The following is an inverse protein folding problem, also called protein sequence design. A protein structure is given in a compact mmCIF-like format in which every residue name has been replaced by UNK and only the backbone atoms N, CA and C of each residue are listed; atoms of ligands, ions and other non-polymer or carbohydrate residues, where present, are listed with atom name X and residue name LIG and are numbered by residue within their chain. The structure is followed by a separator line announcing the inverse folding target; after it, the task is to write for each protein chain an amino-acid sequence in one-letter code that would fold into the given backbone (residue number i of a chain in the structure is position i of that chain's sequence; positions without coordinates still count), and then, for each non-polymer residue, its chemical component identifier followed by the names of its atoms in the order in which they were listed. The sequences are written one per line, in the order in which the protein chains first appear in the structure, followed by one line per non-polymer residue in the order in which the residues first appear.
data_IF_209268469184
#
_entry.id   IF_209268469184
#
_cell.length_a   1.000
_cell.length_b   1.000
_cell.length_c   1.000
_cell.angle_alpha   90.00
_cell.angle_beta   90.00
_cell.angle_gamma   90.00
#
_symmetry.space_group_name_H-M   'P 1'
#
loop_
_entity.id
_entity.type
_entity.pdbx_description
1 polymer ?
#
# COMPACT_ATOMS: atom_id res chain seq x y z
N UNK A 1 -15.41 1.28 10.03
CA UNK A 1 -14.94 0.02 9.17
C UNK A 1 -13.28 -0.38 9.60
N UNK A 2 -12.78 -1.53 9.51
CA UNK A 2 -11.43 -1.57 10.00
C UNK A 2 -11.06 -1.20 8.73
N UNK A 3 -9.33 -0.80 8.41
CA UNK A 3 -8.62 -0.71 7.64
C UNK A 3 -8.28 -1.69 6.70
N UNK A 4 -8.09 -2.69 7.10
CA UNK A 4 -7.92 -4.65 7.04
C UNK A 4 -9.19 -5.32 5.86
N UNK A 5 -9.90 -4.98 6.30
CA UNK A 5 -11.56 -5.08 6.32
C UNK A 5 -12.23 -4.84 5.46
N UNK A 6 -11.51 -3.62 4.92
CA UNK A 6 -11.75 -2.78 3.91
C UNK A 6 -10.85 -2.97 2.60
N UNK A 7 -9.89 -3.49 3.18
CA UNK A 7 -8.59 -3.94 2.05
C UNK A 7 -9.37 -5.23 1.57
N UNK A 8 -9.89 -5.97 2.57
CA UNK A 8 -10.51 -7.39 2.10
C UNK A 8 -11.81 -7.46 1.23
N UNK A 9 -12.31 -6.79 1.49
CA UNK A 9 -13.53 -6.56 1.02
C UNK A 9 -13.93 -6.33 -0.55
N UNK A 10 -12.90 -5.64 -1.33
CA UNK A 10 -12.79 -5.33 -3.07
C UNK A 10 -11.67 -5.67 -3.36
N UNK A 11 -11.56 -6.76 -3.96
CA UNK A 11 -10.52 -7.57 -4.84
C UNK A 11 -9.84 -6.54 -6.05
N UNK A 12 -9.94 -5.10 -5.90
CA UNK A 12 -9.58 -4.59 -7.17
C UNK A 12 -7.90 -4.10 -5.91
N UNK A 13 -7.88 -4.21 -5.15
CA UNK A 13 -6.77 -4.12 -3.57
C UNK A 13 -6.14 -5.55 -3.88
N UNK A 14 -6.16 -6.39 -4.45
CA UNK A 14 -5.44 -7.85 -4.49
C UNK A 14 -4.23 -7.96 -5.78
N UNK A 15 -4.19 -6.43 -6.24
CA UNK A 15 -3.10 -6.01 -7.17
C UNK A 15 -1.46 -5.46 -6.15
N UNK A 16 -1.00 -5.62 -7.24
CA UNK A 16 0.52 -5.26 -6.69
C UNK A 16 0.93 -3.60 -6.55
N UNK A 17 1.11 -3.33 -5.75
CA UNK A 17 1.10 -1.53 -5.82
C UNK A 17 0.83 -0.34 -4.72
N UNK A 18 0.82 0.41 -4.31
CA UNK A 18 0.67 1.61 -3.30
C UNK A 18 -0.67 2.51 -3.83
N UNK A 19 -1.28 2.45 -2.79
CA UNK A 19 -2.73 3.76 -2.83
C UNK A 19 -2.49 4.18 -1.41
N UNK A 20 -3.22 5.66 -1.90
CA UNK A 20 -3.77 6.55 -0.77
C UNK A 20 -5.10 5.93 -0.48
N UNK A 21 -5.25 5.66 1.01
CA UNK A 21 -6.85 5.11 1.19
C UNK A 21 -7.12 6.69 3.02
N UNK A 22 -8.27 6.62 2.16
CA UNK A 22 -8.84 7.66 3.50
C UNK A 22 -9.89 7.16 4.21
N UNK A 23 -9.80 6.92 5.42
CA UNK A 23 -10.15 6.53 6.19
C UNK A 23 -10.90 7.36 7.44
N UNK A 24 -11.76 8.00 7.88
CA UNK A 24 -12.24 8.62 8.98
C UNK A 24 -11.72 10.23 9.32
N UNK A 25 -11.20 10.57 7.66
CA UNK A 25 -10.45 11.97 8.28
C UNK A 25 -8.27 11.62 7.78
N UNK A 26 -8.44 10.52 8.01
CA UNK A 26 -7.25 10.25 7.88
C UNK A 26 -6.62 9.63 6.49
N UNK A 27 -5.74 10.13 6.35
CA UNK A 27 -4.77 9.58 5.17
C UNK A 27 -3.63 8.46 5.48
N UNK A 28 -3.88 7.14 4.63
CA UNK A 28 -3.06 6.28 4.72
C UNK A 28 -2.12 5.98 3.30
N UNK A 29 -0.71 6.07 3.69
CA UNK A 29 0.19 5.99 2.22
C UNK A 29 0.23 3.38 2.47
N UNK A 30 -0.58 3.19 1.74
CA UNK A 30 -0.65 1.51 1.69
C UNK A 30 0.12 1.00 1.00
N UNK A 31 0.80 -0.29 1.32
CA UNK A 31 1.45 -0.92 -0.11
C UNK A 31 1.19 -2.10 0.24
N UNK A 32 0.89 -2.93 -1.00
CA UNK A 32 0.32 -4.43 -1.05
C UNK A 32 1.31 -4.82 -2.34
N UNK A 33 1.59 -6.17 -2.29
CA UNK A 33 1.99 -7.29 -2.60
C UNK A 33 1.50 -8.43 -2.60
N UNK A 34 1.74 -9.51 -3.33
CA UNK A 34 1.45 -10.85 -3.43
C UNK A 34 2.62 -11.65 -3.35
N UNK A 35 2.37 -13.04 -2.86
CA UNK A 35 3.27 -14.09 -3.00
C UNK A 35 2.80 -15.25 -3.18
N UNK A 36 3.57 -15.98 -4.19
CA UNK A 36 2.31 -17.55 -4.10
C UNK A 36 2.89 -18.46 -2.90
N UNK A 37 2.04 -19.08 -2.26
CA UNK A 37 2.56 -20.23 -1.35
C UNK A 37 3.01 -21.38 -2.11
N UNK A 38 4.38 -22.06 -1.57
CA UNK A 38 5.02 -22.76 -2.21
C UNK A 38 5.38 -23.85 -0.99
N UNK A 39 5.92 -24.33 -0.84
CA UNK A 39 6.75 -25.36 -0.20
C UNK A 39 7.21 -24.63 1.55
N UNK A 40 7.46 -23.56 1.32
CA UNK A 40 8.21 -22.99 2.16
C UNK A 40 7.16 -22.28 3.49
N UNK A 41 7.63 -22.55 4.41
CA UNK A 41 6.99 -21.79 5.84
C UNK A 41 6.58 -20.90 5.69
N UNK A 42 5.13 -20.47 6.55
CA UNK A 42 4.47 -19.44 6.78
C UNK A 42 4.79 -18.28 6.86
N UNK A 43 6.01 -18.77 7.87
CA UNK A 43 6.81 -17.41 8.29
C UNK A 43 7.64 -17.12 7.17
N UNK A 44 8.36 -17.76 6.57
CA UNK A 44 9.23 -17.68 4.98
C UNK A 44 8.42 -16.68 4.19
N UNK A 45 7.10 -17.13 4.08
CA UNK A 45 6.24 -16.00 3.04
C UNK A 45 6.02 -14.65 3.40
N UNK A 46 5.67 -14.86 4.84
CA UNK A 46 5.70 -13.71 5.50
C UNK A 46 6.07 -12.17 5.44
N UNK A 47 7.58 -13.11 5.81
CA UNK A 47 8.41 -12.13 5.49
C UNK A 47 9.04 -11.41 4.12
N UNK A 48 8.59 -12.95 3.29
CA UNK A 48 9.35 -12.28 1.91
C UNK A 48 8.14 -10.99 1.23
N UNK A 49 6.79 -11.20 1.71
CA UNK A 49 5.82 -10.59 0.77
C UNK A 49 6.36 -9.27 2.30
N UNK A 50 6.63 -9.10 3.24
CA UNK A 50 6.89 -8.28 3.87
C UNK A 50 8.24 -6.69 3.53
N UNK A 51 9.22 -7.37 3.24
CA UNK A 51 9.79 -7.17 2.11
C UNK A 51 9.74 -6.39 0.40
N UNK A 52 8.54 -7.51 0.11
CA UNK A 52 8.27 -7.38 -1.49
C UNK A 52 7.60 -5.64 -1.23
N UNK A 53 6.41 -5.64 -0.50
CA UNK A 53 5.67 -4.43 0.05
C UNK A 53 6.84 -3.27 0.20
N UNK A 54 7.60 -3.72 0.74
CA UNK A 54 8.61 -2.12 1.14
C UNK A 54 9.32 -1.79 -0.17
N UNK A 55 9.95 -3.07 -0.77
CA UNK A 55 10.74 -2.35 -2.01
C UNK A 55 9.30 -2.00 -2.68
N UNK A 56 8.36 -1.97 -3.19
CA UNK A 56 7.29 -1.69 -3.71
C UNK A 56 7.06 -0.04 -3.56
N UNK A 57 6.63 -0.15 -2.10
CA UNK A 57 6.91 1.48 -1.39
C UNK A 57 7.59 2.47 -1.86
N UNK A 58 9.27 1.72 -1.56
CA UNK A 58 10.32 2.58 -2.07
C UNK A 58 10.28 3.00 -3.79
N UNK A 59 9.96 1.70 -4.67
CA UNK A 59 10.23 2.65 -6.23
C UNK A 59 8.65 3.34 -6.32
N UNK A 60 7.85 3.09 -5.40
CA UNK A 60 6.95 4.11 -5.94
C UNK A 60 7.14 5.25 -5.45
N UNK A 61 8.01 5.41 -4.36
CA UNK A 61 8.09 7.06 -3.29
C UNK A 61 9.43 7.79 -4.50
N UNK A 62 10.65 6.71 -4.81
CA UNK A 62 11.70 7.18 -5.46
C UNK A 62 11.71 7.46 -7.01
N UNK A 63 10.54 6.58 -7.52
CA UNK A 63 10.25 6.96 -9.11
C UNK A 63 9.09 7.78 -9.34
N UNK A 64 8.61 8.28 -8.73
CA UNK A 64 7.18 9.41 -8.68
C UNK A 64 7.20 10.37 -9.75
N UNK A 65 6.77 9.74 -11.11
CA UNK A 65 5.67 10.82 -11.51
C UNK A 65 4.06 10.12 -11.80
N UNK A 66 3.30 10.74 -10.65
CA UNK A 66 2.04 9.99 -9.99
C UNK A 66 0.84 9.49 -11.60
N UNK A 67 0.74 8.45 -11.81
CA UNK A 67 0.05 8.49 -12.83
C UNK A 67 -1.28 8.23 -11.94
N UNK A 68 -2.18 8.82 -12.90
CA UNK A 68 -3.39 9.07 -12.10
C UNK A 68 -4.35 7.79 -11.79
N UNK A 69 -3.62 6.41 -12.47
CA UNK A 69 -4.26 5.05 -11.98
C UNK A 69 -3.94 4.32 -10.61
N UNK A 70 -2.80 5.67 -9.75
CA UNK A 70 -2.80 5.14 -8.84
C UNK A 70 -3.52 5.63 -7.80
N UNK A 71 -4.39 6.67 -7.56
CA UNK A 71 -5.32 7.27 -7.29
C UNK A 71 -6.56 6.33 -7.33
N UNK A 72 -6.93 5.26 -6.35
CA UNK A 72 -8.10 4.29 -6.71
C UNK A 72 -8.87 5.43 -4.74
N UNK A 73 -10.29 6.35 -5.20
CA UNK A 73 -10.84 6.59 -4.19
C UNK A 73 -11.84 6.27 -4.27
N UNK A 74 -12.40 5.41 -3.19
CA UNK A 74 -13.68 5.06 -3.23
C UNK A 74 -14.60 6.24 -2.82
N UNK A 75 -15.49 6.48 -3.76
CA UNK A 75 -16.53 7.06 -3.84
C UNK A 75 -16.35 8.91 -4.15
N UNK A 76 -16.25 9.21 -5.14
CA UNK A 76 -16.84 11.24 -5.84
C UNK A 76 -15.14 11.61 -5.58
N UNK A 77 -15.06 12.51 -6.69
CA UNK A 77 -14.74 13.57 -6.98
C UNK A 77 -13.23 14.00 -6.36
N UNK A 78 -12.23 13.61 -7.17
CA UNK A 78 -10.90 13.51 -6.85
C UNK A 78 -11.04 15.45 -7.35
N UNK A 79 -10.70 16.42 -6.21
CA UNK A 79 -10.78 17.98 -6.28
C UNK A 79 -8.69 17.74 -6.64
N UNK A 80 -8.89 19.20 -7.52
CA UNK A 80 -7.43 19.50 -7.97
C UNK A 80 -6.39 19.29 -6.33
N UNK A 81 -7.01 19.82 -5.60
CA UNK A 81 -6.08 20.43 -4.40
C UNK A 81 -5.65 19.02 -3.91
N UNK A 82 -6.27 17.64 -3.77
CA UNK A 82 -5.92 16.75 -3.02
C UNK A 82 -4.78 15.81 -3.81
N UNK A 83 -4.63 16.29 -5.32
CA UNK A 83 -3.63 15.63 -6.04
C UNK A 83 -2.53 16.20 -5.83
N UNK A 84 -2.01 17.56 -5.67
CA UNK A 84 -1.20 18.39 -5.70
C UNK A 84 -0.71 18.22 -4.16
N UNK A 85 -1.46 17.85 -3.09
CA UNK A 85 -1.00 17.70 -1.80
C UNK A 85 -0.35 16.40 -2.14
N UNK A 86 -0.89 15.22 -2.23
CA UNK A 86 -0.47 13.92 -2.39
C UNK A 86 1.27 13.61 -3.34
N UNK A 87 1.43 14.50 -4.40
CA UNK A 87 2.71 15.07 -5.25
C UNK A 87 3.35 15.63 -4.13
N UNK A 88 2.89 16.39 -3.42
CA UNK A 88 3.65 17.15 -2.47
C UNK A 88 4.55 16.75 -1.48
N UNK A 89 3.56 15.68 -0.90
CA UNK A 89 4.25 14.57 0.06
C UNK A 89 5.07 13.87 -0.43
N UNK A 90 4.13 13.22 -1.48
CA UNK A 90 5.59 11.82 -1.78
C UNK A 90 6.48 12.54 -2.26
N UNK A 91 6.86 14.32 -2.87
CA UNK A 91 8.13 14.66 -3.14
C UNK A 91 9.50 14.53 -2.04
N UNK A 92 8.62 15.75 -0.59
CA UNK A 92 9.07 15.54 0.54
C UNK A 92 9.73 14.66 1.34
N UNK A 93 8.95 13.43 1.14
CA UNK A 93 9.22 12.03 1.78
C UNK A 93 10.24 11.66 0.91
N UNK A 94 10.20 11.67 -0.50
CA UNK A 94 11.15 11.26 -1.91
C UNK A 94 13.15 11.25 -1.47
N UNK A 95 13.44 12.43 -0.09
CA UNK A 95 14.55 12.73 0.01
C UNK A 95 15.00 11.60 1.15
N UNK A 96 14.13 11.12 2.30
CA UNK A 96 14.42 10.26 3.17
C UNK A 96 13.63 8.79 3.14
N UNK A 97 13.01 8.88 1.64
CA UNK A 97 12.24 7.09 1.41
C UNK A 97 12.86 6.13 1.65
N UNK A 98 13.53 5.45 2.26
CA UNK A 98 14.16 4.39 3.27
C UNK A 98 13.91 4.57 4.31
N UNK A 99 13.98 5.90 5.01
CA UNK A 99 13.66 5.58 6.30
C UNK A 99 11.86 6.17 6.73
N UNK A 100 11.42 6.53 5.58
CA UNK A 100 10.16 6.14 5.86
C UNK A 100 9.14 4.79 5.40
N UNK A 101 9.70 4.06 4.47
CA UNK A 101 9.48 3.17 4.04
C UNK A 101 9.64 2.01 5.55
N UNK A 102 11.32 2.14 6.00
CA UNK A 102 11.07 1.40 7.13
C UNK A 102 10.41 1.03 8.28
N UNK A 103 9.59 2.69 8.76
CA UNK A 103 8.54 3.07 9.55
C UNK A 103 7.32 2.61 9.05
N UNK A 104 7.19 2.17 7.94
CA UNK A 104 5.74 1.31 7.72
C UNK A 104 5.58 -0.12 8.68
N UNK A 105 4.53 0.32 8.94
CA UNK A 105 4.19 -1.09 9.81
C UNK A 105 2.58 -2.20 9.01
N UNK A 106 3.00 -3.64 9.50
CA UNK A 106 2.17 -4.55 8.72
C UNK A 106 0.73 -3.98 9.10
N UNK A 107 -0.18 -4.13 7.93
CA UNK A 107 -0.99 -3.65 8.09
C UNK A 107 -1.95 -5.02 8.61
N UNK A 108 -1.93 -5.98 7.50
CA UNK A 108 -2.96 -7.61 7.57
C UNK A 108 -2.44 -8.61 6.13
N UNK A 109 -2.45 -9.59 6.28
CA UNK A 109 -2.53 -10.58 5.17
C UNK A 109 -3.77 -11.67 5.14
N UNK A 110 -3.72 -11.92 3.97
CA UNK A 110 -4.47 -12.49 3.34
C UNK A 110 -4.53 -13.55 2.57
N UNK A 111 -5.54 -14.36 2.32
CA UNK A 111 -5.00 -15.61 0.92
C UNK A 111 -5.90 -15.18 -0.16
N UNK A 112 -5.35 -15.45 -1.22
CA UNK A 112 -6.66 -15.86 -2.45
C UNK A 112 -7.47 -17.13 -2.06
N UNK A 113 -8.70 -17.21 -2.98
CA UNK A 113 -9.58 -17.90 -2.58
C UNK A 113 -9.04 -19.35 -2.90
N UNK A 114 -8.28 -19.79 -3.70
CA UNK A 114 -7.54 -21.14 -4.09
C UNK A 114 -6.73 -21.31 -3.23
N UNK A 115 -6.00 -20.63 -2.08
CA UNK A 115 -4.93 -20.81 -1.51
C UNK A 115 -3.74 -20.95 -1.54
N UNK A 116 -3.33 -20.26 -3.11
CA UNK A 116 -2.27 -20.26 -3.35
C UNK A 116 -1.42 -18.80 -3.55
N UNK A 117 -1.96 -18.18 -3.33
CA UNK A 117 -1.19 -16.33 -3.06
C UNK A 117 -1.37 -16.09 -1.76
N UNK A 118 -0.70 -15.82 -1.13
CA UNK A 118 -0.44 -14.60 0.01
C UNK A 118 -0.69 -13.27 -0.46
N UNK A 119 -1.31 -12.23 0.36
CA UNK A 119 -1.45 -10.86 0.10
C UNK A 119 -0.99 -10.38 1.38
N UNK A 120 -0.48 -9.55 1.48
CA UNK A 120 0.19 -8.59 2.29
C UNK A 120 -0.05 -6.86 1.96
N UNK A 121 -0.53 -6.58 3.04
CA UNK A 121 -0.47 -5.13 3.42
C UNK A 121 0.46 -4.09 4.49
N UNK A 122 1.04 -3.50 4.22
CA UNK A 122 1.73 -2.36 4.89
C UNK A 122 1.66 -1.23 5.03
N UNK A 123 1.35 -0.01 5.88
CA UNK A 123 0.51 1.30 6.04
C UNK A 123 1.68 2.01 6.10
N UNK A 124 1.19 3.33 6.49
CA UNK A 124 1.81 4.24 7.33
C UNK A 124 0.55 5.65 7.54
N UNK A 125 0.08 6.11 7.94
CA UNK A 125 -0.67 7.24 8.30
C UNK A 125 0.24 8.41 7.41
N UNK A 126 -0.38 9.22 6.41
CA UNK A 126 0.19 10.19 6.57
C UNK A 126 -0.82 11.78 6.65
N UNK A 127 0.19 12.49 7.31
CA UNK A 127 -0.26 13.70 7.88
C UNK A 127 -0.87 14.80 6.70
N UNK A 128 -2.53 15.19 7.06
CA UNK A 128 -2.89 16.11 6.21
C UNK A 128 -2.22 17.67 6.20
#
# INVERSE_FOLDING_TARGET
MDLCDFLKSDESYYSEGVRIIESDSINYLVSVSSVGLGKQSRASVDRIATVKCRRVALQYISGSTITSETMIKTSEKVSGNSVEFYEAFIDEIKENSSGFVEGMEVLCSWESSDGKTLFKAIYKQIRN
#
